data_IF_224314068473
#
_entry.id   IF_224314068473
#
_cell.length_a   1.000
_cell.length_b   1.000
_cell.length_c   1.000
_cell.angle_alpha   90.00
_cell.angle_beta   90.00
_cell.angle_gamma   90.00
#
_symmetry.space_group_name_H-M   'P 1'
#
loop_
_entity.id
_entity.type
_entity.pdbx_description
1 polymer ?
#
# COMPACT_ATOMS: atom_id res chain seq x y z
N UNK A 1 0.97 -11.12 25.41
CA UNK A 1 1.64 -11.02 24.39
C UNK A 1 2.87 -12.16 24.43
N UNK A 2 3.60 -12.59 25.09
CA UNK A 2 3.88 -14.17 25.25
C UNK A 2 3.72 -15.00 25.40
N UNK A 3 2.38 -14.80 26.12
CA UNK A 3 1.04 -16.35 26.46
C UNK A 3 0.03 -16.05 25.13
N UNK A 4 0.26 -15.13 24.19
CA UNK A 4 -1.53 -14.57 23.10
C UNK A 4 -0.97 -14.96 21.85
N UNK A 5 0.23 -14.18 21.64
CA UNK A 5 1.14 -13.97 20.18
C UNK A 5 2.20 -15.29 19.71
N UNK A 6 2.63 -15.85 20.74
CA UNK A 6 3.22 -17.17 20.21
C UNK A 6 2.58 -18.88 21.01
N UNK A 7 1.03 -18.48 19.82
CA UNK A 7 0.38 -19.56 19.90
C UNK A 7 0.15 -20.34 18.39
N UNK A 8 0.00 -21.63 17.97
CA UNK A 8 0.10 -22.14 16.86
C UNK A 8 -1.08 -21.58 16.10
N UNK A 9 -2.08 -21.07 16.67
CA UNK A 9 -3.14 -20.20 15.86
C UNK A 9 -3.00 -19.17 15.38
N UNK A 10 -1.88 -18.00 16.00
CA UNK A 10 -1.12 -17.13 15.07
C UNK A 10 -0.67 -17.61 14.21
N UNK A 11 0.09 -18.73 14.89
CA UNK A 11 1.25 -19.16 13.25
C UNK A 11 0.71 -19.36 11.96
N UNK A 12 -0.49 -20.25 11.93
CA UNK A 12 -1.40 -20.48 11.50
C UNK A 12 -1.69 -19.27 10.12
N UNK A 13 -2.38 -18.37 11.00
CA UNK A 13 -3.03 -17.34 10.38
C UNK A 13 -1.76 -16.26 9.46
N UNK A 14 -0.81 -16.67 10.14
CA UNK A 14 0.69 -16.06 9.33
C UNK A 14 1.28 -16.86 7.98
N UNK A 15 0.91 -17.97 8.29
CA UNK A 15 1.36 -19.15 6.94
C UNK A 15 0.12 -18.99 6.47
N UNK A 16 -1.34 -18.79 6.31
CA UNK A 16 -2.07 -18.44 5.48
C UNK A 16 -1.97 -17.18 4.33
N UNK A 17 -1.40 -16.34 4.92
CA UNK A 17 -1.24 -15.00 4.90
C UNK A 17 0.28 -15.14 4.43
N UNK A 18 1.12 -15.89 4.31
CA UNK A 18 2.63 -15.56 4.51
C UNK A 18 2.90 -15.06 3.24
N UNK A 19 2.19 -15.44 1.81
CA UNK A 19 2.94 -15.12 0.64
C UNK A 19 2.62 -13.83 0.30
N UNK A 20 1.23 -13.27 0.25
CA UNK A 20 0.96 -12.04 0.63
C UNK A 20 1.72 -11.05 1.37
N UNK A 21 2.04 -11.33 2.54
CA UNK A 21 3.10 -10.69 3.62
C UNK A 21 4.54 -10.67 3.32
N UNK A 22 5.07 -11.98 2.52
CA UNK A 22 6.40 -11.70 1.49
C UNK A 22 6.29 -10.60 0.09
N UNK A 23 5.13 -10.67 -0.49
CA UNK A 23 5.14 -9.96 -1.86
C UNK A 23 5.16 -8.22 -1.36
N UNK A 24 4.68 -7.86 -0.34
CA UNK A 24 4.60 -6.78 0.26
C UNK A 24 6.07 -6.52 1.31
N UNK A 25 6.83 -7.60 1.91
CA UNK A 25 8.34 -7.35 2.51
C UNK A 25 8.71 -6.72 1.80
N UNK A 26 8.86 -7.66 0.49
CA UNK A 26 10.29 -7.82 -1.06
C UNK A 26 9.67 -6.38 -1.91
N UNK A 27 8.50 -6.15 -1.54
CA UNK A 27 8.33 -4.64 -2.80
C UNK A 27 8.83 -3.70 -1.98
N UNK A 28 8.33 -3.25 -0.41
CA UNK A 28 8.92 -2.07 0.34
C UNK A 28 9.92 -2.48 0.53
N UNK A 29 10.82 -3.25 0.83
CA UNK A 29 12.49 -3.82 0.65
C UNK A 29 13.31 -3.13 -0.35
N UNK A 30 12.93 -2.85 -1.40
CA UNK A 30 13.20 -2.47 -2.66
C UNK A 30 13.36 -0.89 -2.69
N UNK A 31 13.02 -0.45 -1.87
CA UNK A 31 12.85 1.05 -1.44
C UNK A 31 12.66 1.85 -2.49
N UNK A 32 12.49 3.26 -2.69
CA UNK A 32 11.87 3.99 -3.76
C UNK A 32 12.66 4.39 -5.20
N UNK A 33 13.80 3.46 -4.97
CA UNK A 33 14.94 3.71 -6.28
C UNK A 33 15.41 5.15 -6.06
N UNK A 34 16.03 6.05 -5.21
CA UNK A 34 16.08 7.16 -5.45
C UNK A 34 17.51 7.46 -4.69
N UNK A 35 17.28 6.23 -3.69
CA UNK A 35 19.30 6.48 -3.13
C UNK A 35 20.37 5.72 -4.02
N UNK A 36 20.67 6.41 -4.75
CA UNK A 36 22.28 6.18 -5.74
C UNK A 36 23.18 5.87 -4.45
N UNK A 37 23.22 5.32 -3.61
CA UNK A 37 24.59 5.72 -2.54
C UNK A 37 24.16 5.13 -1.10
N UNK A 38 23.55 3.83 -0.92
CA UNK A 38 23.42 3.30 0.06
C UNK A 38 24.27 1.85 0.22
N UNK A 39 25.05 1.26 0.35
CA UNK A 39 25.71 0.20 0.20
C UNK A 39 25.50 -0.60 1.52
N UNK A 40 24.07 -0.03 2.27
CA UNK A 40 22.94 -0.89 3.40
C UNK A 40 21.25 -0.99 2.44
N UNK A 41 21.47 -0.65 1.58
CA UNK A 41 20.08 -1.57 1.08
C UNK A 41 20.38 -3.18 0.90
N UNK A 42 19.52 -4.06 0.99
CA UNK A 42 19.58 -5.31 0.95
C UNK A 42 18.00 -5.15 0.68
N UNK A 43 17.42 -6.32 -0.20
CA UNK A 43 16.02 -6.40 -0.81
C UNK A 43 15.83 -7.19 0.20
N UNK A 44 16.15 -7.93 1.24
CA UNK A 44 16.20 -8.79 2.36
C UNK A 44 15.65 -8.37 3.45
N UNK A 45 16.12 -7.30 3.49
CA UNK A 45 15.79 -6.04 4.72
C UNK A 45 14.94 -4.95 4.84
N UNK A 46 14.46 -4.50 6.03
CA UNK A 46 12.84 -3.48 5.78
C UNK A 46 13.76 -2.47 6.51
N UNK A 47 13.93 -1.56 6.02
CA UNK A 47 14.71 -0.30 6.95
C UNK A 47 13.29 0.31 7.67
N UNK A 48 13.28 1.01 8.46
CA UNK A 48 12.47 2.02 9.23
C UNK A 48 11.83 2.90 8.46
N UNK A 49 12.40 3.74 7.66
CA UNK A 49 11.34 4.54 6.12
C UNK A 49 10.53 3.91 5.37
N UNK A 50 11.38 2.47 4.87
CA UNK A 50 9.98 1.40 4.54
C UNK A 50 9.39 0.66 4.80
N UNK A 51 9.40 0.48 6.22
CA UNK A 51 8.28 -0.17 7.18
C UNK A 51 7.46 1.21 7.30
N UNK A 52 7.96 2.50 7.84
CA UNK A 52 6.65 3.85 7.61
C UNK A 52 6.20 3.74 6.86
N UNK A 53 6.82 3.43 5.11
CA UNK A 53 5.96 3.64 4.27
C UNK A 53 4.88 2.68 4.10
N UNK A 54 5.50 1.28 4.51
CA UNK A 54 4.06 0.34 4.36
C UNK A 54 3.33 0.85 5.50
N UNK A 55 3.41 0.40 6.23
CA UNK A 55 2.29 0.74 7.65
C UNK A 55 1.18 1.64 6.99
N UNK A 56 2.13 2.97 6.39
CA UNK A 56 1.32 3.97 6.18
C UNK A 56 0.20 3.79 4.65
N UNK A 57 0.61 3.14 3.94
CA UNK A 57 0.11 2.60 2.03
C UNK A 57 -0.70 1.57 2.67
N UNK A 58 -0.74 0.63 3.34
CA UNK A 58 -1.37 -0.37 3.28
C UNK A 58 -2.75 0.00 4.40
N UNK A 59 -2.72 1.07 5.23
CA UNK A 59 -3.92 1.40 6.23
C UNK A 59 -3.66 1.21 8.02
N UNK A 60 -2.54 -0.01 7.71
CA UNK A 60 -1.92 -0.31 9.13
C UNK A 60 -1.67 0.70 10.07
N UNK A 61 -1.03 1.73 9.84
CA UNK A 61 -1.02 3.36 10.59
C UNK A 61 -2.10 4.58 10.49
N UNK A 62 -2.63 4.70 11.17
CA UNK A 62 -3.66 6.27 11.00
C UNK A 62 -2.89 6.75 12.65
N UNK A 63 -3.70 8.14 12.71
CA UNK A 63 -3.34 8.99 13.65
C UNK A 63 -3.96 9.03 14.62
N UNK A 64 -5.32 8.18 14.69
CA UNK A 64 -5.96 7.85 15.75
C UNK A 64 -5.41 6.44 16.47
N UNK A 65 -5.34 5.87 16.02
CA UNK A 65 -5.11 4.82 16.93
C UNK A 65 -4.40 4.35 17.18
N UNK A 66 -3.55 4.23 15.87
CA UNK A 66 -1.58 3.44 15.88
C UNK A 66 -0.73 4.57 15.31
N UNK A 67 -0.39 5.80 16.45
CA UNK A 67 0.18 6.87 15.96
C UNK A 67 1.74 6.51 15.39
N UNK A 68 2.78 7.50 14.52
CA UNK A 68 4.14 7.27 14.36
C UNK A 68 4.26 6.42 15.70
N UNK A 69 4.76 7.32 17.12
CA UNK A 69 5.33 6.87 18.00
C UNK A 69 4.73 5.15 18.08
N UNK A 70 3.83 4.64 18.37
CA UNK A 70 3.35 3.68 18.21
C UNK A 70 3.93 2.31 17.35
N UNK A 71 3.94 2.79 15.88
CA UNK A 71 4.67 2.20 14.61
C UNK A 71 6.61 2.59 14.92
N UNK A 72 6.91 3.27 15.39
CA UNK A 72 8.45 3.47 16.43
C UNK A 72 8.99 2.92 16.99
N UNK A 73 7.68 2.45 18.09
CA UNK A 73 7.99 1.61 19.12
C UNK A 73 7.77 -0.77 18.75
N UNK A 74 6.68 -0.67 17.76
CA UNK A 74 6.73 -1.62 17.31
C UNK A 74 7.99 -2.17 16.52
N UNK A 75 8.35 -1.24 15.56
CA UNK A 75 9.47 -1.21 14.82
C UNK A 75 10.51 -1.24 15.46
N UNK A 76 10.99 -1.03 16.89
CA UNK A 76 12.39 -1.13 18.05
C UNK A 76 12.30 -2.16 18.46
N UNK A 77 11.42 -2.53 18.77
CA UNK A 77 10.44 -4.24 19.99
C UNK A 77 10.62 -5.26 18.85
N UNK A 78 10.10 -5.47 17.47
CA UNK A 78 10.00 -6.81 16.46
C UNK A 78 11.34 -6.83 16.08
N UNK A 79 12.46 -5.83 16.58
CA UNK A 79 14.17 -6.79 15.70
C UNK A 79 14.68 -7.74 16.62
N UNK A 80 14.46 -8.80 15.90
CA UNK A 80 15.66 -10.01 17.20
C UNK A 80 17.08 -9.13 16.37
N UNK A 81 17.70 -9.32 17.82
CA UNK A 81 19.09 -8.69 17.72
C UNK A 81 20.21 -10.27 18.07
N UNK A 82 20.87 -10.24 16.92
CA UNK A 82 22.05 -11.38 16.83
C UNK A 82 23.40 -10.47 17.08
N UNK A 83 23.88 -10.42 18.45
CA UNK A 83 25.35 -9.40 18.33
C UNK A 83 25.98 -10.11 17.62
N UNK A 84 26.88 -10.12 16.87
CA UNK A 84 27.96 -10.64 15.90
C UNK A 84 28.53 -9.64 15.65
N UNK A 85 29.96 -9.72 16.72
CA UNK A 85 31.22 -9.03 16.17
C UNK A 85 32.00 -8.45 15.06
N UNK A 86 31.49 -8.68 14.10
CA UNK A 86 32.28 -8.71 13.36
C UNK A 86 31.29 -6.76 12.40
N UNK A 87 32.36 -6.30 11.83
CA UNK A 87 32.35 -4.70 12.17
C UNK A 87 31.32 -4.09 11.42
N UNK A 88 30.59 -4.38 10.08
CA UNK A 88 29.72 -4.00 9.05
C UNK A 88 28.66 -4.71 8.80
N UNK A 89 28.05 -6.02 8.59
CA UNK A 89 26.97 -6.54 8.20
C UNK A 89 26.46 -6.69 9.61
N UNK A 90 27.18 -6.57 10.52
CA UNK A 90 26.08 -6.74 11.96
C UNK A 90 25.02 -5.89 12.27
N UNK A 91 26.20 -3.97 11.79
CA UNK A 91 25.45 -2.77 11.98
C UNK A 91 23.53 -3.14 11.05
N UNK A 92 23.73 -3.76 9.75
CA UNK A 92 22.70 -3.09 8.86
C UNK A 92 21.57 -3.71 9.69
N UNK A 93 21.80 -5.37 10.60
CA UNK A 93 21.11 -5.95 11.18
C UNK A 93 20.23 -5.70 12.26
N UNK A 94 21.50 -4.33 12.65
CA UNK A 94 20.89 -3.94 13.81
C UNK A 94 19.43 -3.11 13.67
N UNK A 95 19.28 -2.11 12.26
CA UNK A 95 18.98 -1.49 12.41
C UNK A 95 17.67 -1.50 11.34
N UNK A 96 17.75 -2.65 10.35
CA UNK A 96 16.51 -2.69 9.60
C UNK A 96 15.83 -4.34 10.38
N UNK A 97 14.39 -4.83 9.84
CA UNK A 97 13.94 -6.06 10.02
C UNK A 97 14.19 -6.94 8.89
N UNK A 98 13.98 -8.02 9.14
CA UNK A 98 14.62 -9.16 8.58
C UNK A 98 12.60 -9.41 8.22
N UNK A 99 12.11 -10.79 7.52
CA UNK A 99 10.77 -10.61 7.29
C UNK A 99 10.19 -11.53 9.00
N UNK A 100 10.72 -12.34 9.40
CA UNK A 100 10.70 -12.99 10.54
C UNK A 100 10.45 -11.59 11.74
N UNK A 101 11.20 -10.81 11.62
CA UNK A 101 10.76 -9.54 12.32
C UNK A 101 9.91 -8.72 11.90
N UNK A 102 9.67 -8.60 10.60
CA UNK A 102 8.27 -8.17 9.87
C UNK A 102 6.59 -8.93 10.54
N UNK A 103 6.70 -10.50 10.34
CA UNK A 103 6.09 -10.74 11.14
C UNK A 103 5.37 -10.79 12.43
N UNK A 104 6.63 -10.54 13.32
CA UNK A 104 6.55 -10.19 14.47
C UNK A 104 5.76 -8.94 15.01
N UNK A 105 6.16 -7.95 13.96
CA UNK A 105 5.87 -6.69 14.13
C UNK A 105 4.08 -6.58 13.72
N UNK A 106 3.59 -7.51 12.30
CA UNK A 106 2.42 -7.26 12.46
C UNK A 106 1.56 -7.99 13.68
N UNK A 107 1.73 -8.82 14.27
CA UNK A 107 1.29 -9.63 16.02
C UNK A 107 1.17 -8.32 16.70
N UNK A 108 2.47 -7.65 16.85
CA UNK A 108 2.41 -6.42 17.63
C UNK A 108 1.69 -4.96 17.37
N UNK A 109 1.19 -4.87 15.92
CA UNK A 109 0.82 -4.16 15.13
C UNK A 109 -0.68 -4.47 16.04
N UNK A 110 -1.20 -5.74 15.49
CA UNK A 110 -2.62 -6.45 15.90
C UNK A 110 -2.84 -6.01 17.33
N UNK A 111 -2.01 -6.19 18.13
CA UNK A 111 -2.12 -6.13 19.13
C UNK A 111 -2.30 -5.32 19.95
N UNK A 112 -2.42 -3.56 19.34
CA UNK A 112 -2.02 -2.32 19.38
C UNK A 112 -3.32 -1.72 18.68
N UNK A 113 -3.41 -2.01 17.69
CA UNK A 113 -4.34 -1.43 16.60
C UNK A 113 -6.13 -1.97 17.52
N UNK A 114 -6.69 -0.41 16.87
CA UNK A 114 -8.43 -1.30 16.85
C UNK A 114 -9.09 -1.71 16.02
N UNK A 115 -8.84 -2.96 16.14
CA UNK A 115 -9.43 -3.39 14.92
C UNK A 115 -10.87 -4.41 15.78
N UNK A 116 -11.57 -4.42 14.59
CA UNK A 116 -13.12 -4.90 14.64
C UNK A 116 -12.87 -6.48 14.88
N UNK A 117 -13.85 -6.69 16.41
CA UNK A 117 -14.11 -8.63 16.17
C UNK A 117 -14.83 -8.68 15.39
N UNK A 118 -14.85 -10.38 15.16
CA UNK A 118 -15.31 -11.21 13.75
C UNK A 118 -17.00 -10.75 14.08
N UNK A 119 -17.94 -10.67 15.34
CA UNK A 119 -19.10 -10.41 15.72
C UNK A 119 -19.42 -9.16 15.34
N UNK A 120 -18.47 -7.92 15.73
CA UNK A 120 -18.93 -6.93 15.25
C UNK A 120 -18.69 -6.62 13.68
N UNK A 121 -17.48 -7.22 12.75
CA UNK A 121 -17.65 -6.96 11.21
C UNK A 121 -18.88 -7.82 11.02
N UNK A 122 -19.69 -8.71 11.67
CA UNK A 122 -20.61 -9.61 10.78
C UNK A 122 -21.75 -8.75 11.19
N UNK A 123 -22.12 -8.55 12.04
CA UNK A 123 -23.19 -7.33 12.64
C UNK A 123 -23.26 -6.08 11.83
N UNK A 124 -22.02 -5.74 11.21
CA UNK A 124 -22.05 -4.76 10.33
C UNK A 124 -21.72 -4.41 8.63
N UNK A 125 -22.78 -6.28 8.50
CA UNK A 125 -22.79 -6.97 7.25
C UNK A 125 -21.45 -7.19 6.54
N UNK A 126 -20.11 -7.09 6.84
CA UNK A 126 -19.07 -7.01 6.34
C UNK A 126 -19.18 -8.54 6.59
N UNK A 127 -17.59 -8.27 5.30
CA UNK A 127 -17.09 -10.06 5.29
C UNK A 127 -16.45 -10.68 6.53
N UNK A 128 -15.50 -9.59 6.28
CA UNK A 128 -14.25 -9.52 7.65
C UNK A 128 -14.29 -8.06 8.34
N UNK A 129 -13.63 -8.07 8.84
CA UNK A 129 -12.82 -7.19 9.83
C UNK A 129 -12.19 -6.27 8.92
N UNK A 130 -11.12 -6.66 7.89
CA UNK A 130 -10.69 -5.16 7.14
C UNK A 130 -11.84 -4.48 6.20
N UNK A 131 -12.67 -4.92 5.91
CA UNK A 131 -13.65 -4.61 4.89
C UNK A 131 -14.45 -3.18 6.27
N UNK A 132 -14.65 -3.94 7.14
CA UNK A 132 -15.13 -2.99 8.14
C UNK A 132 -14.25 -2.27 7.81
N UNK A 133 -13.30 -1.91 8.39
CA UNK A 133 -11.92 -0.93 8.26
C UNK A 133 -11.49 -0.19 7.15
N UNK A 134 -11.92 -0.79 6.23
CA UNK A 134 -12.01 0.05 4.54
C UNK A 134 -12.83 1.01 4.85
N UNK A 135 -14.38 0.63 5.34
CA UNK A 135 -15.77 0.99 4.89
C UNK A 135 -15.29 2.42 5.90
N UNK A 136 -14.98 2.34 7.21
CA UNK A 136 -15.22 3.08 8.20
C UNK A 136 -14.09 4.44 8.07
N UNK A 137 -12.55 3.70 7.53
CA UNK A 137 -11.76 4.50 6.88
C UNK A 137 -11.49 5.47 6.00
N UNK A 138 -12.46 4.90 5.54
CA UNK A 138 -13.03 5.56 3.57
C UNK A 138 -14.08 6.65 3.33
N UNK A 139 -15.02 6.02 4.11
CA UNK A 139 -16.42 6.74 3.38
C UNK A 139 -17.48 6.48 4.76
N UNK A 140 -16.87 6.45 5.98
CA UNK A 140 -17.48 6.68 7.39
C UNK A 140 -16.41 7.44 8.66
N UNK A 141 -15.72 8.53 8.05
CA UNK A 141 -14.70 8.92 8.95
C UNK A 141 -15.15 9.24 10.57
N UNK A 142 -16.15 9.41 10.51
CA UNK A 142 -17.01 10.00 11.90
C UNK A 142 -17.12 8.85 12.74
N UNK A 143 -17.45 7.76 12.37
CA UNK A 143 -17.87 6.47 13.11
C UNK A 143 -16.38 5.77 13.14
N UNK A 144 -15.48 5.78 12.26
CA UNK A 144 -14.10 5.37 12.67
C UNK A 144 -13.76 5.87 14.07
N UNK A 145 -13.97 7.25 14.08
CA UNK A 145 -13.35 8.15 15.51
C UNK A 145 -13.72 7.51 16.64
N UNK A 146 -15.47 7.15 16.55
CA UNK A 146 -16.02 6.70 17.11
C UNK A 146 -15.63 5.28 17.98
N UNK A 147 -15.67 4.54 17.29
CA UNK A 147 -14.67 3.24 17.21
C UNK A 147 -13.74 2.79 18.02
N UNK A 148 -12.77 4.16 17.59
CA UNK A 148 -11.50 4.22 18.45
C UNK A 148 -11.51 4.93 19.37
N UNK A 149 -12.37 6.29 19.61
CA UNK A 149 -12.11 6.60 21.02
C UNK A 149 -13.02 5.32 22.07
N UNK A 150 -14.17 4.61 21.61
CA UNK A 150 -14.32 3.57 22.30
C UNK A 150 -13.44 2.48 22.69
N UNK A 151 -12.34 2.37 22.37
CA UNK A 151 -11.41 1.54 22.85
C UNK A 151 -10.32 2.18 22.91
N UNK A 152 -10.18 3.60 23.08
CA UNK A 152 -8.79 4.19 23.59
C UNK A 152 -8.44 3.54 24.35
N UNK A 153 -9.32 2.93 26.17
CA UNK A 153 -8.71 2.63 27.56
C UNK A 153 -8.64 1.20 27.36
N UNK A 154 -8.71 0.65 26.34
CA UNK A 154 -9.05 -0.59 26.12
C UNK A 154 -7.70 -1.36 26.26
N UNK A 155 -7.24 -1.86 27.49
CA UNK A 155 -5.85 -2.80 27.71
C UNK A 155 -5.64 -4.10 27.55
N UNK A 156 -7.12 -4.74 27.56
CA UNK A 156 -7.46 -6.17 27.24
C UNK A 156 -8.03 -6.75 25.95
N UNK A 157 -7.44 -7.44 25.37
CA UNK A 157 -7.76 -8.69 23.90
C UNK A 157 -9.30 -8.64 24.22
N UNK A 158 -9.86 -8.12 23.26
CA UNK A 158 -11.55 -8.21 23.05
C UNK A 158 -12.00 -9.31 22.25
N UNK A 159 -10.69 -10.02 21.88
CA UNK A 159 -10.73 -11.43 20.95
C UNK A 159 -9.39 -12.11 21.07
N UNK A 160 -9.34 -13.40 20.57
CA UNK A 160 -8.19 -14.22 20.71
C UNK A 160 -7.52 -12.97 19.89
N UNK A 161 -5.97 -13.55 20.08
CA UNK A 161 -4.94 -12.49 19.41
C UNK A 161 -5.00 -13.30 17.74
N UNK A 162 -5.17 -14.68 17.43
CA UNK A 162 -5.21 -14.94 16.21
C UNK A 162 -6.26 -14.17 14.94
N UNK A 163 -7.45 -13.87 15.55
CA UNK A 163 -8.55 -13.21 15.10
C UNK A 163 -7.59 -11.58 14.53
N UNK A 164 -7.53 -11.19 15.74
CA UNK A 164 -6.53 -9.67 15.76
C UNK A 164 -5.78 -10.19 14.29
N UNK A 165 -4.75 -10.81 14.59
CA UNK A 165 -3.70 -10.84 13.59
C UNK A 165 -4.41 -11.10 12.11
N UNK A 166 -5.80 -11.54 12.13
CA UNK A 166 -6.44 -12.15 11.12
C UNK A 166 -6.98 -10.67 10.34
N UNK A 167 -7.47 -10.37 10.85
CA UNK A 167 -8.41 -8.84 10.94
C UNK A 167 -7.78 -7.91 10.44
N UNK A 168 -5.99 -7.81 10.55
CA UNK A 168 -4.97 -6.87 10.40
C UNK A 168 -4.30 -7.39 8.88
N UNK A 169 -4.57 -8.62 8.66
CA UNK A 169 -4.01 -9.25 7.51
C UNK A 169 -5.24 -8.91 6.31
N UNK A 170 -6.23 -9.23 6.17
CA UNK A 170 -7.28 -9.01 5.51
C UNK A 170 -7.23 -7.20 5.39
N UNK A 171 -7.26 -6.40 6.32
CA UNK A 171 -7.03 -5.10 5.92
C UNK A 171 -6.42 -4.74 4.63
N UNK A 172 -5.08 -5.22 5.01
CA UNK A 172 -3.61 -5.15 4.50
C UNK A 172 -4.03 -5.71 3.13
N UNK A 173 -4.77 -6.62 3.04
CA UNK A 173 -4.56 -7.27 1.55
C UNK A 173 -5.82 -6.95 0.64
N UNK A 174 -7.18 -6.17 1.07
CA UNK A 174 -8.07 -5.61 0.83
C UNK A 174 -7.73 -3.65 0.63
N UNK A 175 -6.60 -3.52 1.21
CA UNK A 175 -6.18 -2.01 0.92
C UNK A 175 -5.09 -2.20 -0.42
N UNK A 176 -4.52 -3.46 -0.47
CA UNK A 176 -2.99 -3.68 -1.77
C UNK A 176 -4.35 -3.59 -2.91
N UNK A 177 -5.56 -5.06 -2.43
CA UNK A 177 -6.31 -4.60 -3.92
C UNK A 177 -7.82 -3.54 -4.17
N UNK A 178 -7.52 -2.98 -3.39
CA UNK A 178 -8.10 -1.70 -3.71
C UNK A 178 -7.28 -0.54 -4.62
N UNK A 179 -6.25 -0.85 -3.76
CA UNK A 179 -4.91 -0.09 -5.40
C UNK A 179 -4.95 -0.15 -6.49
N UNK A 180 -4.61 -1.62 -6.61
CA UNK A 180 -4.18 -2.51 -7.54
C UNK A 180 -5.51 -1.93 -8.33
N UNK A 181 -6.89 -2.43 -8.54
CA UNK A 181 -8.06 -1.84 -8.47
C UNK A 181 -8.43 -0.13 -9.17
N UNK A 182 -7.88 0.51 -8.16
CA UNK A 182 -8.33 1.86 -8.81
C UNK A 182 -6.90 1.94 -9.89
N UNK A 183 -5.62 1.39 -9.66
CA UNK A 183 -4.86 1.87 -10.55
C UNK A 183 -4.91 1.18 -11.92
N UNK A 184 -5.80 -0.12 -12.30
CA UNK A 184 -6.31 -0.54 -13.00
C UNK A 184 -7.27 0.03 -14.44
N UNK A 185 -7.90 0.69 -13.20
CA UNK A 185 -9.19 1.53 -13.62
C UNK A 185 -8.84 2.79 -14.05
N UNK A 186 -7.45 3.47 -13.66
CA UNK A 186 -6.91 4.29 -14.10
C UNK A 186 -6.05 4.43 -15.44
N UNK A 187 -5.06 3.21 -15.58
CA UNK A 187 -5.01 3.00 -16.73
C UNK A 187 -6.04 2.86 -17.67
N UNK A 188 -6.77 1.75 -17.62
CA UNK A 188 -8.15 1.55 -18.40
C UNK A 188 -8.70 2.82 -19.22
N UNK A 189 -8.91 4.39 -18.29
CA UNK A 189 -9.19 5.17 -18.14
C UNK A 189 -8.58 6.38 -19.29
N UNK A 190 -6.96 5.91 -19.04
CA UNK A 190 -5.80 6.77 -19.86
C UNK A 190 -6.03 5.78 -21.39
N UNK A 191 -5.90 4.87 -21.52
CA UNK A 191 -6.10 3.90 -22.42
C UNK A 191 -7.18 4.42 -23.17
N UNK A 192 -8.73 4.62 -22.94
CA UNK A 192 -9.62 5.37 -23.01
C UNK A 192 -9.35 6.83 -23.71
N UNK A 193 -8.61 7.40 -22.91
CA UNK A 193 -8.79 8.66 -23.49
C UNK A 193 -7.48 8.91 -24.49
N UNK A 194 -6.38 8.47 -24.12
CA UNK A 194 -5.42 8.17 -25.47
C UNK A 194 -5.92 8.05 -26.72
N UNK A 195 -6.97 6.68 -26.59
CA UNK A 195 -7.92 6.08 -27.48
C UNK A 195 -8.35 7.24 -28.28
N UNK A 196 -9.30 7.75 -27.77
CA UNK A 196 -10.57 9.15 -27.87
C UNK A 196 -9.38 10.27 -28.36
N UNK A 197 -8.57 10.31 -28.22
CA UNK A 197 -8.12 11.64 -28.66
C UNK A 197 -7.48 11.13 -29.84
N UNK A 198 -6.73 9.61 -30.18
CA UNK A 198 -6.41 9.26 -31.52
C UNK A 198 -7.58 9.46 -32.72
N UNK A 199 -8.83 9.23 -32.17
CA UNK A 199 -9.74 9.04 -32.69
C UNK A 199 -10.18 10.41 -33.37
N UNK A 200 -10.42 11.07 -32.45
CA UNK A 200 -10.27 12.65 -33.12
C UNK A 200 -9.30 13.28 -34.07
N UNK A 201 -7.83 12.90 -34.31
CA UNK A 201 -6.97 13.16 -34.93
C UNK A 201 -7.06 12.98 -36.16
N UNK A 202 -7.90 10.53 -36.29
CA UNK A 202 -8.27 10.26 -36.96
C UNK A 202 -9.12 10.92 -38.12
N UNK A 203 -10.21 11.30 -37.18
CA UNK A 203 -11.48 11.67 -37.49
C UNK A 203 -11.25 13.33 -38.37
N UNK A 204 -10.29 14.33 -37.69
CA UNK A 204 -10.45 15.55 -38.23
C UNK A 204 -9.00 15.30 -39.65
N UNK A 205 -8.20 14.56 -39.63
CA UNK A 205 -7.19 14.32 -40.48
C UNK A 205 -8.05 13.53 -41.94
N UNK A 206 -9.00 12.99 -41.76
CA UNK A 206 -10.30 12.11 -42.78
C UNK A 206 -10.88 13.96 -42.98
N UNK A 207 -11.30 14.75 -42.24
CA UNK A 207 -12.30 15.61 -42.93
C UNK A 207 -11.23 16.79 -43.33
N UNK A 208 -9.97 16.88 -43.41
CA UNK A 208 -8.97 17.75 -44.11
C UNK A 208 -8.36 16.86 -45.53
N UNK A 209 -8.51 15.76 -45.44
CA UNK A 209 -8.16 15.08 -46.25
C UNK A 209 -9.17 15.01 -47.98
N UNK A 210 -10.74 14.98 -46.83
CA UNK A 210 -11.70 15.37 -48.19
C UNK A 210 -11.76 16.30 -48.40
N UNK A 211 -11.27 18.12 -47.48
CA UNK A 211 -11.02 18.86 -48.40
C UNK A 211 -10.08 19.33 -49.15
N UNK A 212 -9.18 18.59 -48.98
CA UNK A 212 -7.73 18.80 -50.00
C UNK A 212 -8.12 18.38 -51.40
N UNK A 213 -9.54 17.54 -51.40
CA UNK A 213 -9.50 16.88 -53.06
C UNK A 213 -10.70 18.34 -54.21
N UNK A 214 -10.99 19.13 -53.07
CA UNK A 214 -11.52 20.13 -53.84
C UNK A 214 -10.82 21.76 -54.05
N UNK A 215 -9.91 21.54 -55.39
CA UNK A 215 -9.51 22.78 -55.48
C UNK A 215 -9.06 24.03 -54.55
N UNK A 216 -7.76 24.02 -54.45
CA UNK A 216 -6.70 25.31 -54.86
C UNK A 216 -7.08 26.35 -53.15
N UNK A 217 -5.84 25.34 -52.30
CA UNK A 217 -5.34 25.91 -51.29
C UNK A 217 -4.29 25.26 -50.73
N UNK A 218 -2.89 25.05 -51.57
CA UNK A 218 -1.48 24.44 -51.14
C UNK A 218 -1.03 25.41 -49.72
N UNK A 219 -1.18 26.96 -49.70
CA UNK A 219 -0.33 27.22 -48.89
C UNK A 219 -0.87 27.56 -47.66
N UNK A 220 -1.83 26.72 -47.11
CA UNK A 220 -2.39 26.98 -45.60
C UNK A 220 -1.94 25.55 -44.69
N UNK A 221 -2.23 24.10 -45.99
CA UNK A 221 -1.47 23.32 -44.76
C UNK A 221 -0.38 22.60 -44.95
N UNK A 222 0.48 23.61 -45.63
CA UNK A 222 1.85 23.69 -45.62
C UNK A 222 2.37 24.14 -43.64
N UNK A 223 1.45 25.40 -43.56
CA UNK A 223 1.54 26.20 -42.20
C UNK A 223 0.76 25.34 -41.46
N UNK A 224 0.44 24.58 -41.16
CA UNK A 224 -0.21 24.12 -40.55
C UNK A 224 0.59 22.58 -40.12
N UNK A 225 1.17 21.73 -41.13
CA UNK A 225 1.83 20.78 -40.76
C UNK A 225 2.98 21.32 -39.92
N UNK A 226 3.62 22.23 -40.86
CA UNK A 226 5.03 22.99 -39.54
C UNK A 226 4.37 22.95 -38.39
N UNK A 227 3.21 23.22 -38.07
CA UNK A 227 2.98 23.80 -36.38
C UNK A 227 2.08 22.86 -35.85
N UNK A 228 2.18 21.34 -36.53
CA UNK A 228 1.69 19.91 -36.19
C UNK A 228 3.04 19.57 -35.44
N UNK A 229 4.32 19.70 -36.13
CA UNK A 229 5.66 19.08 -35.94
C UNK A 229 6.33 19.68 -34.91
N UNK A 230 6.46 21.21 -34.53
CA UNK A 230 6.62 22.02 -33.71
C UNK A 230 6.05 21.11 -32.06
N UNK A 231 4.97 20.71 -32.39
CA UNK A 231 4.20 20.23 -31.18
C UNK A 231 4.49 18.94 -30.89
N UNK A 232 4.60 17.82 -31.60
CA UNK A 232 5.28 16.93 -31.40
C UNK A 232 6.39 16.63 -31.29
N UNK A 233 7.61 17.69 -31.20
CA UNK A 233 9.34 18.08 -30.59
C UNK A 233 9.31 17.47 -28.73
N UNK A 234 9.93 16.34 -28.68
CA UNK A 234 10.43 16.11 -27.41
C UNK A 234 11.54 17.25 -27.38
N UNK A 235 11.13 17.67 -25.81
CA UNK A 235 12.48 17.93 -24.93
C UNK A 235 12.00 17.15 -23.59
#
# INVERSE_FOLDING_TARGET
RKENCYTPEVSFILEDHEQTLRNLFVEFAKGDGTALYNELKSAKLLSYNEWKMLTRDTEMMNELDFTVRDMQLVFSWSRTRVIDERPMQSKVRLTQLSFEDFCEGICRLAFSKALPTEEEAYDAGCEDGGEMMINMIRDEPLEYYAFVADRADDQDLRQEMWSQVNQLCTLVVRTVENTVSKNKGNQRMKKKKVAKENYIDESEAKLLFSLSTSGGVQSAVQTAIKLAQTKMGVG
#
